data_IF_247605290041
#
_entry.id   IF_247605290041
#
_cell.length_a   1.000
_cell.length_b   1.000
_cell.length_c   1.000
_cell.angle_alpha   90.00
_cell.angle_beta   90.00
_cell.angle_gamma   90.00
#
_symmetry.space_group_name_H-M   'P 1'
#
loop_
_entity.id
_entity.type
_entity.pdbx_description
1 polymer ?
#
# COMPACT_ATOMS: atom_id res chain seq x y z
N UNK A 1 -0.69 18.21 25.41
CA UNK A 1 0.79 17.58 25.11
C UNK A 1 0.57 16.47 25.13
N UNK A 2 -0.03 15.43 25.40
CA UNK A 2 -0.39 13.79 25.78
C UNK A 2 -0.89 13.26 23.74
N UNK A 3 -2.05 14.29 23.14
CA UNK A 3 -2.18 13.78 22.34
C UNK A 3 -1.11 14.07 21.54
N UNK A 4 0.03 14.91 21.00
CA UNK A 4 0.59 14.88 20.06
C UNK A 4 1.66 13.34 20.21
N UNK A 5 1.96 13.15 21.45
CA UNK A 5 3.16 12.24 22.01
C UNK A 5 2.55 10.84 21.53
N UNK A 6 1.11 10.96 21.50
CA UNK A 6 0.82 9.43 20.90
C UNK A 6 0.61 9.37 19.31
N UNK A 7 0.54 10.51 19.02
CA UNK A 7 0.62 10.16 17.25
C UNK A 7 1.63 10.09 16.64
N UNK A 8 2.68 10.92 17.04
CA UNK A 8 4.12 10.60 16.66
C UNK A 8 4.15 9.34 16.83
N UNK A 9 4.16 8.39 18.16
CA UNK A 9 4.26 7.10 18.06
C UNK A 9 3.48 6.34 17.45
N UNK A 10 2.49 6.70 17.17
CA UNK A 10 1.70 6.05 16.12
C UNK A 10 2.02 6.32 14.73
N UNK A 11 2.70 7.45 14.33
CA UNK A 11 3.08 7.66 12.92
C UNK A 11 4.91 7.12 12.87
N UNK A 12 5.40 7.09 14.23
CA UNK A 12 6.82 6.60 13.98
C UNK A 12 6.80 4.27 13.85
N UNK A 13 5.48 4.25 14.33
CA UNK A 13 4.81 2.73 14.43
C UNK A 13 4.52 2.31 12.99
N UNK A 14 4.10 3.17 12.42
CA UNK A 14 3.31 2.61 11.18
C UNK A 14 4.61 3.20 10.10
N UNK A 15 5.57 4.12 10.57
CA UNK A 15 6.28 4.53 8.96
C UNK A 15 6.59 4.00 7.95
N UNK A 16 6.89 2.81 7.79
CA UNK A 16 7.00 1.50 7.14
C UNK A 16 5.49 1.04 6.43
N UNK A 17 4.67 1.86 6.66
CA UNK A 17 3.20 1.23 5.93
C UNK A 17 2.71 1.51 4.45
N UNK A 18 1.85 1.16 3.77
CA UNK A 18 1.70 2.22 2.85
C UNK A 18 0.03 1.45 2.33
N UNK A 19 -1.08 2.73 1.73
CA UNK A 19 -1.92 2.13 1.74
C UNK A 19 -1.81 2.00 -0.16
N UNK A 20 -2.85 0.76 -0.39
CA UNK A 20 -3.04 0.86 -1.77
C UNK A 20 -4.52 0.76 -2.18
N UNK A 21 -5.03 1.29 -3.19
CA UNK A 21 -6.18 1.51 -3.28
C UNK A 21 -6.35 0.96 -4.67
N UNK A 22 -7.67 0.46 -5.34
CA UNK A 22 -8.01 0.23 -6.85
C UNK A 22 -7.76 -1.49 -6.69
N UNK A 23 -6.92 -1.96 -6.34
CA UNK A 23 -7.15 -3.61 -6.54
C UNK A 23 -8.27 -4.67 -6.21
N UNK A 24 -8.71 -4.80 -7.38
CA UNK A 24 -9.65 -5.66 -7.38
C UNK A 24 -10.32 -7.00 -6.07
N UNK A 25 -11.18 -6.91 -5.54
CA UNK A 25 -11.12 -8.27 -4.40
C UNK A 25 -11.34 -9.55 -5.13
N UNK A 26 -10.59 -9.97 -4.11
CA UNK A 26 -10.01 -12.01 -4.62
C UNK A 26 -9.14 -12.06 -5.30
N UNK A 27 -8.22 -10.81 -5.70
CA UNK A 27 -7.28 -11.39 -6.64
C UNK A 27 -5.69 -11.32 -5.94
N UNK A 28 -5.80 -11.13 -4.79
CA UNK A 28 -5.15 -11.14 -3.76
C UNK A 28 -4.46 -13.33 -3.25
N UNK A 29 -5.26 -13.66 -3.67
CA UNK A 29 -5.31 -15.70 -4.15
C UNK A 29 -4.64 -15.42 -2.62
N UNK A 30 -4.46 -17.01 -1.86
CA UNK A 30 -4.06 -17.19 -0.62
C UNK A 30 -3.02 -17.15 -0.04
N UNK A 31 -2.20 -16.02 -0.17
CA UNK A 31 -1.08 -15.14 0.06
C UNK A 31 -0.94 -13.88 -0.48
N UNK A 32 -1.58 -13.02 0.47
CA UNK A 32 -1.75 -11.83 0.08
C UNK A 32 -0.38 -10.60 -0.26
N UNK A 33 0.79 -11.10 1.25
CA UNK A 33 2.26 -10.62 1.28
C UNK A 33 2.63 -11.12 -0.23
N UNK A 34 2.80 -12.11 -0.84
CA UNK A 34 3.53 -12.90 -2.18
C UNK A 34 2.93 -11.51 -3.15
N UNK A 35 1.43 -12.35 -3.26
CA UNK A 35 0.63 -11.00 -4.20
C UNK A 35 1.29 -9.64 -4.57
N UNK A 36 1.37 -8.82 -3.03
CA UNK A 36 1.62 -7.38 -2.82
C UNK A 36 3.13 -7.53 -3.61
N UNK A 37 4.13 -7.93 -3.53
CA UNK A 37 5.71 -8.18 -3.86
C UNK A 37 5.20 -8.09 -5.01
N UNK A 38 5.00 -9.20 -5.76
CA UNK A 38 4.53 -9.08 -7.41
C UNK A 38 3.80 -7.86 -8.15
N UNK A 39 2.41 -7.99 -7.74
CA UNK A 39 1.68 -6.54 -7.92
C UNK A 39 2.68 -4.87 -8.02
N UNK A 40 3.68 -5.00 -7.00
CA UNK A 40 4.06 -3.70 -6.71
C UNK A 40 5.32 -3.50 -8.23
N UNK A 41 5.83 -4.69 -8.47
CA UNK A 41 7.15 -4.85 -9.48
C UNK A 41 6.20 -4.43 -10.83
N UNK A 42 4.99 -4.99 -11.18
CA UNK A 42 4.57 -5.07 -12.53
C UNK A 42 3.53 -3.73 -12.51
N UNK A 43 3.21 -3.32 -11.56
CA UNK A 43 2.88 -1.84 -11.49
C UNK A 43 3.48 -0.74 -11.61
N UNK A 44 4.84 -0.41 -10.76
CA UNK A 44 6.30 0.47 -10.26
C UNK A 44 6.67 -0.08 -11.90
N UNK A 45 6.24 -1.23 -12.31
CA UNK A 45 8.10 -1.56 -14.05
C UNK A 45 9.03 -2.15 -13.07
N UNK A 46 9.76 -3.09 -13.75
CA UNK A 46 11.00 -3.44 -13.49
C UNK A 46 12.28 -2.87 -13.17
N UNK A 47 12.15 -1.85 -14.14
CA UNK A 47 13.05 -0.64 -14.01
C UNK A 47 13.23 0.04 -12.33
N UNK A 48 12.22 -0.08 -11.77
CA UNK A 48 11.91 0.50 -10.06
C UNK A 48 12.72 -0.56 -9.27
N UNK A 49 12.66 -2.15 -9.47
CA UNK A 49 12.96 -3.22 -9.00
C UNK A 49 13.28 -4.03 -9.55
N UNK A 50 14.89 -4.02 -9.18
CA UNK A 50 15.81 -5.46 -9.44
C UNK A 50 14.97 -6.91 -9.38
N UNK A 51 14.52 -6.54 -7.61
CA UNK A 51 13.94 -7.62 -7.09
C UNK A 51 12.60 -7.48 -7.01
N UNK A 52 12.00 -8.41 -6.13
CA UNK A 52 10.29 -7.77 -5.69
C UNK A 52 10.73 -7.02 -4.19
N UNK A 53 10.25 -6.25 -3.86
CA UNK A 53 10.47 -5.97 -2.00
C UNK A 53 10.03 -6.60 -1.69
N UNK A 54 10.58 -6.91 -0.19
CA UNK A 54 10.40 -7.51 1.03
C UNK A 54 9.45 -6.44 1.78
N UNK A 55 8.32 -7.65 1.95
CA UNK A 55 6.93 -7.34 3.03
C UNK A 55 6.39 -8.26 3.78
N UNK A 56 6.87 -7.61 5.15
CA UNK A 56 6.32 -8.27 6.11
C UNK A 56 5.22 -8.75 6.21
N UNK A 57 4.04 -7.74 5.68
CA UNK A 57 2.45 -8.09 6.15
C UNK A 57 2.16 -7.22 5.02
N UNK A 58 1.07 -7.84 4.22
CA UNK A 58 0.10 -7.62 3.47
C UNK A 58 -1.33 -7.81 3.94
N UNK A 59 -2.45 -7.32 3.72
CA UNK A 59 -4.08 -7.47 4.03
C UNK A 59 -4.79 -6.53 3.87
N UNK A 60 -6.09 -6.56 3.95
CA UNK A 60 -7.42 -5.76 3.58
C UNK A 60 -7.45 -4.83 4.49
N UNK A 61 -7.95 -3.73 4.80
CA UNK A 61 -8.96 -3.15 5.89
C UNK A 61 -9.87 -3.72 6.37
N UNK A 62 -9.96 -3.77 7.10
CA UNK A 62 -11.20 -4.62 8.36
C UNK A 62 -12.62 -4.13 8.15
N UNK A 63 -12.92 -3.39 6.57
CA UNK A 63 -14.25 -2.78 6.27
C UNK A 63 -14.77 -3.76 5.83
N UNK A 64 -16.56 -4.13 5.87
CA UNK A 64 -16.98 -4.95 5.07
C UNK A 64 -17.00 -5.18 3.91
N UNK A 65 -16.76 -6.35 3.46
CA UNK A 65 -16.50 -6.55 1.70
C UNK A 65 -17.49 -5.44 0.80
N UNK A 66 -17.22 -5.26 -0.05
CA UNK A 66 -18.42 -3.80 -0.83
C UNK A 66 -19.13 -4.83 -2.01
N UNK A 67 -20.27 -4.46 -2.16
CA UNK A 67 -21.11 -5.30 -3.38
C UNK A 67 -20.37 -4.80 -4.99
N UNK A 68 -20.59 -6.09 -5.60
CA UNK A 68 -20.38 -6.08 -6.67
C UNK A 68 -20.26 -3.57 -7.74
N UNK A 69 -19.41 -3.77 -7.81
CA UNK A 69 -19.17 -2.18 -8.61
C UNK A 69 -19.04 -1.05 -7.59
N UNK A 70 -19.23 -0.98 -6.07
CA UNK A 70 -18.56 -0.15 -5.22
C UNK A 70 -16.92 -0.88 -5.20
N UNK A 71 -16.19 0.66 -4.83
CA UNK A 71 -15.01 0.57 -4.76
C UNK A 71 -14.22 -0.02 -3.68
N UNK A 72 -13.18 -1.18 -4.40
CA UNK A 72 -12.73 -1.91 -3.22
C UNK A 72 -11.90 -1.60 -1.95
N UNK A 73 -11.76 -2.56 -0.84
CA UNK A 73 -11.23 -2.35 0.36
C UNK A 73 -9.63 -2.07 0.20
N UNK A 74 -8.70 -1.05 0.57
CA UNK A 74 -7.72 -0.81 0.61
C UNK A 74 -6.57 -1.86 1.23
N UNK A 75 -5.57 -2.17 0.53
CA UNK A 75 -4.44 -3.03 0.97
C UNK A 75 -3.44 -2.16 1.59
N UNK A 76 -3.63 -2.67 2.94
CA UNK A 76 -2.88 -2.24 3.94
C UNK A 76 -1.56 -3.33 3.78
N UNK A 77 -0.05 -2.84 3.13
CA UNK A 77 1.27 -3.14 3.27
C UNK A 77 2.38 -2.33 4.25
N UNK A 78 2.82 -3.36 4.86
CA UNK A 78 3.95 -3.32 5.43
C UNK A 78 5.43 -3.49 4.89
N UNK A 79 6.00 -2.60 4.55
CA UNK A 79 7.51 -2.69 4.12
C UNK A 79 8.89 -3.31 4.83
N UNK A 80 9.39 -3.93 4.77
CA UNK A 80 10.65 -4.22 5.37
C UNK A 80 11.12 -3.43 5.71
N UNK A 81 12.00 -2.65 4.47
CA UNK A 81 12.50 -1.33 4.73
C UNK A 81 11.95 -0.25 4.30
N UNK A 82 12.56 0.43 5.08
CA UNK A 82 11.68 2.22 5.45
C UNK A 82 12.17 2.70 4.10
N UNK A 83 13.62 2.36 3.53
CA UNK A 83 13.78 3.09 1.91
C UNK A 83 13.08 2.85 0.88
N UNK A 84 12.72 1.34 1.04
CA UNK A 84 11.47 0.71 0.00
C UNK A 84 10.51 1.47 -0.20
N UNK A 85 9.66 1.64 0.60
CA UNK A 85 8.62 2.58 1.17
C UNK A 85 8.67 3.78 0.41
N UNK A 86 9.73 4.79 0.93
CA UNK A 86 9.96 5.93 -0.08
C UNK A 86 10.42 6.31 -1.35
N UNK A 87 10.84 4.92 -1.75
CA UNK A 87 11.04 5.01 -3.79
C UNK A 87 9.81 4.74 -4.08
N UNK A 88 8.98 3.68 -3.43
CA UNK A 88 7.42 3.17 -3.68
C UNK A 88 6.44 4.44 -3.83
N UNK A 89 6.98 5.51 -3.33
CA UNK A 89 5.86 6.68 -2.92
C UNK A 89 6.25 7.83 -3.49
N UNK A 90 7.75 7.64 -3.79
CA UNK A 90 8.18 8.41 -4.87
C UNK A 90 8.02 8.61 -6.57
N UNK A 91 8.16 7.22 -6.89
CA UNK A 91 7.86 6.71 -7.83
C UNK A 91 6.86 7.15 -8.55
N UNK A 92 5.88 6.60 -7.97
CA UNK A 92 4.39 6.77 -7.50
C UNK A 92 3.40 7.94 -8.15
N UNK A 93 4.23 8.99 -7.19
CA UNK A 93 4.19 10.65 -7.52
C UNK A 93 4.38 11.06 -8.99
N UNK A 94 5.49 10.41 -9.49
CA UNK A 94 6.41 10.91 -10.41
C UNK A 94 5.74 10.42 -11.66
N UNK A 95 5.10 8.88 -11.73
CA UNK A 95 4.42 8.00 -12.89
C UNK A 95 2.99 9.22 -13.02
N UNK A 96 2.16 9.68 -11.64
CA UNK A 96 0.83 10.24 -11.61
C UNK A 96 -0.25 9.02 -11.80
N UNK A 97 -0.38 8.55 -12.91
CA UNK A 97 -1.46 7.82 -12.87
C UNK A 97 -0.87 6.19 -13.14
N UNK A 98 -1.07 5.48 -12.23
CA UNK A 98 -1.19 3.90 -12.25
C UNK A 98 -2.16 3.05 -12.31
N UNK A 99 -1.54 1.95 -12.91
CA UNK A 99 -3.21 0.87 -13.27
C UNK A 99 -2.28 -0.26 -13.47
N UNK A 100 -3.80 -1.27 -13.09
CA UNK A 100 -3.47 -2.79 -12.94
C UNK A 100 -4.80 -3.29 -13.58
N UNK A 101 -4.40 -4.15 -14.50
CA UNK A 101 -5.86 -4.42 -15.18
C UNK A 101 -6.56 -3.87 -15.53
N UNK A 102 -6.75 -3.02 -16.39
CA UNK A 102 -7.37 -1.64 -16.87
C UNK A 102 -8.10 -0.73 -15.41
N UNK A 103 -7.75 -0.95 -14.31
CA UNK A 103 -8.31 -0.54 -12.72
C UNK A 103 -7.08 0.47 -12.70
N UNK A 104 -7.69 1.64 -12.40
CA UNK A 104 -6.99 2.45 -11.61
C UNK A 104 -6.17 2.69 -10.05
N UNK A 105 -4.77 2.90 -10.03
CA UNK A 105 -3.82 2.32 -8.55
C UNK A 105 -3.74 3.77 -8.10
N UNK A 106 -4.05 3.44 -6.52
CA UNK A 106 -3.15 4.83 -6.19
C UNK A 106 -2.71 4.20 -4.80
N UNK A 107 -1.28 5.00 -4.35
CA UNK A 107 -0.22 4.28 -3.73
C UNK A 107 0.09 5.72 -2.43
N UNK A 108 -1.00 5.15 -1.35
CA UNK A 108 -0.48 6.07 -0.29
C UNK A 108 0.47 6.24 1.05
N UNK A 109 0.89 6.95 1.64
CA UNK A 109 1.43 6.95 2.75
C UNK A 109 0.69 6.17 3.88
N UNK A 110 0.46 5.04 4.97
CA UNK A 110 -0.42 5.07 5.89
C UNK A 110 0.03 5.61 7.23
N UNK A 111 -1.06 6.51 7.84
CA UNK A 111 -0.87 7.82 8.64
C UNK A 111 -1.91 7.40 9.66
N UNK A 112 -2.07 7.69 11.09
CA UNK A 112 -3.01 7.95 12.12
C UNK A 112 -3.97 8.77 11.36
N UNK A 113 -5.23 8.88 12.34
CA UNK A 113 -6.17 9.74 11.77
C UNK A 113 -6.62 11.21 11.59
N UNK A 114 -5.05 11.61 12.70
CA UNK A 114 -4.81 13.34 13.11
C UNK A 114 -4.07 14.32 11.37
N UNK A 115 -4.05 13.21 10.67
CA UNK A 115 -3.19 13.54 9.61
C UNK A 115 -4.01 13.20 8.00
N UNK A 116 -5.26 13.27 8.09
CA UNK A 116 -6.33 13.23 7.08
C UNK A 116 -7.27 14.27 6.82
#
# INVERSE_FOLDING_TARGET
MLKAAVDDQENCSRRQNIRVIGIPEGKEDTNPTAFMGSFLKEVLGEETFIDQPVIDRAHRTLATKPSPGKPPRAMLVRLHYYQTKEMILRVSRKRGQLSYKGKKIHIFPYHSAALA
#
